data_IF_063054789329
#
_entry.id   IF_063054789329
#
_cell.length_a   1.000
_cell.length_b   1.000
_cell.length_c   1.000
_cell.angle_alpha   90.00
_cell.angle_beta   90.00
_cell.angle_gamma   90.00
#
_symmetry.space_group_name_H-M   'P 1'
#
loop_
_entity.id
_entity.type
_entity.pdbx_description
1 polymer ?
#
# COMPACT_ATOMS: atom_id res chain seq x y z
N UNK A 1 8.62 -6.50 -13.19
CA UNK A 1 7.94 -5.17 -12.29
C UNK A 1 7.83 -4.50 -12.98
N UNK A 2 8.96 -3.91 -13.75
CA UNK A 2 9.71 -2.07 -14.30
C UNK A 2 8.59 -2.21 -15.55
N UNK A 3 8.17 -3.22 -16.46
CA UNK A 3 7.01 -3.08 -17.48
C UNK A 3 5.85 -2.53 -16.88
N UNK A 4 5.19 -3.65 -15.89
CA UNK A 4 4.20 -3.02 -15.36
C UNK A 4 3.69 -1.95 -14.89
N UNK A 5 4.47 -1.85 -14.18
CA UNK A 5 4.72 -0.16 -13.35
C UNK A 5 4.60 0.73 -14.37
N UNK A 6 5.55 0.81 -15.75
CA UNK A 6 5.42 1.85 -16.42
C UNK A 6 4.07 1.79 -16.73
N UNK A 7 3.53 0.84 -17.44
CA UNK A 7 2.31 0.85 -17.84
C UNK A 7 1.14 1.14 -17.31
N UNK A 8 0.88 1.07 -15.77
CA UNK A 8 0.32 1.60 -14.73
C UNK A 8 0.34 3.36 -14.51
N UNK A 9 1.71 3.51 -14.55
CA UNK A 9 1.87 5.11 -14.39
C UNK A 9 1.41 5.62 -15.94
N UNK A 10 1.29 5.25 -17.31
CA UNK A 10 1.08 5.74 -18.56
C UNK A 10 -0.48 5.81 -18.12
N UNK A 11 -1.42 5.31 -17.86
CA UNK A 11 -2.36 4.78 -17.57
C UNK A 11 -3.22 5.49 -16.38
N UNK A 12 -2.28 5.63 -14.95
CA UNK A 12 -2.72 6.67 -14.16
C UNK A 12 -2.23 8.07 -14.51
N UNK A 13 -2.18 8.32 -15.49
CA UNK A 13 -1.83 9.93 -16.13
C UNK A 13 -2.57 10.28 -17.12
N UNK A 14 -2.74 9.54 -17.52
CA UNK A 14 -4.57 9.71 -19.08
C UNK A 14 -5.91 9.35 -18.58
N UNK A 15 -5.67 8.91 -17.10
CA UNK A 15 -7.03 8.48 -16.40
C UNK A 15 -6.92 9.07 -14.92
N UNK A 16 -8.05 10.56 -14.75
CA UNK A 16 -7.77 10.78 -13.14
C UNK A 16 -8.00 9.68 -12.39
N UNK A 17 -7.08 9.38 -11.34
CA UNK A 17 -7.45 8.38 -10.36
C UNK A 17 -8.50 7.97 -10.01
N UNK A 18 -9.51 9.21 -9.73
CA UNK A 18 -11.31 9.00 -8.93
C UNK A 18 -11.77 8.78 -10.36
N UNK A 19 -11.30 8.64 -11.47
CA UNK A 19 -12.44 7.97 -12.43
C UNK A 19 -12.65 6.78 -12.31
N UNK A 20 -14.23 6.61 -12.43
CA UNK A 20 -14.70 4.71 -11.85
C UNK A 20 -14.41 4.00 -12.58
N UNK A 21 -13.67 4.04 -13.85
CA UNK A 21 -12.89 3.28 -15.25
C UNK A 21 -11.78 2.58 -14.49
N UNK A 22 -10.96 2.96 -13.28
CA UNK A 22 -9.91 2.80 -12.49
C UNK A 22 -10.25 1.52 -11.27
N UNK A 23 -10.66 0.47 -10.68
CA UNK A 23 -11.19 -0.16 -9.85
C UNK A 23 -9.30 -0.29 -8.99
N UNK A 24 -9.15 1.03 -7.82
CA UNK A 24 -8.07 1.02 -7.32
C UNK A 24 -7.87 0.23 -6.15
N UNK A 25 -8.85 -0.24 -5.39
CA UNK A 25 -8.59 -1.48 -4.70
C UNK A 25 -8.03 -2.65 -5.31
N UNK A 26 -8.70 -3.15 -6.54
CA UNK A 26 -8.29 -4.64 -7.14
C UNK A 26 -6.76 -3.85 -7.27
N UNK A 27 -6.46 -2.89 -8.14
CA UNK A 27 -5.21 -2.85 -8.97
C UNK A 27 -4.19 -2.91 -7.51
N UNK A 28 -4.26 -2.07 -7.03
CA UNK A 28 -3.22 -2.30 -5.68
C UNK A 28 -2.94 -3.83 -5.17
N UNK A 29 -3.78 -4.35 -5.06
CA UNK A 29 -3.93 -6.10 -4.72
C UNK A 29 -3.21 -6.49 -5.43
N UNK A 30 -3.47 -6.30 -6.63
CA UNK A 30 -3.04 -7.16 -8.06
C UNK A 30 -1.31 -6.88 -7.86
N UNK A 31 -1.04 -5.61 -7.75
CA UNK A 31 0.18 -4.89 -7.81
C UNK A 31 1.21 -5.46 -6.55
N UNK A 32 0.34 -5.63 -5.13
CA UNK A 32 1.12 -6.04 -4.01
C UNK A 32 1.36 -7.46 -4.22
N UNK A 33 0.32 -8.64 -5.11
CA UNK A 33 0.39 -10.05 -5.26
C UNK A 33 1.64 -10.01 -5.97
N UNK A 34 2.02 -9.05 -7.24
CA UNK A 34 2.64 -9.45 -8.19
C UNK A 34 4.33 -9.16 -7.13
N UNK A 35 4.40 -7.93 -6.27
CA UNK A 35 5.27 -7.71 -5.86
C UNK A 35 5.57 -8.44 -4.88
N UNK A 36 5.27 -8.97 -4.14
CA UNK A 36 5.36 -10.68 -3.25
C UNK A 36 6.06 -11.41 -4.19
N UNK A 37 5.24 -11.98 -4.86
CA UNK A 37 5.72 -12.97 -6.06
C UNK A 37 7.38 -12.78 -6.18
N UNK A 38 7.60 -11.59 -7.07
CA UNK A 38 8.63 -11.40 -7.76
C UNK A 38 9.74 -10.24 -6.48
N UNK A 39 9.50 -10.53 -5.27
CA UNK A 39 10.43 -10.17 -4.04
C UNK A 39 11.08 -8.84 -4.47
N UNK A 40 9.88 -7.68 -4.91
CA UNK A 40 10.75 -6.58 -5.01
C UNK A 40 10.53 -5.61 -4.13
N UNK A 41 11.35 -4.58 -3.90
CA UNK A 41 11.11 -3.36 -2.72
C UNK A 41 9.94 -3.33 -2.08
N UNK A 42 9.63 -3.27 -1.06
CA UNK A 42 8.00 -3.34 -0.65
C UNK A 42 7.87 -1.44 -0.57
N UNK A 43 8.56 -0.47 -1.20
CA UNK A 43 8.69 0.79 -1.26
C UNK A 43 8.05 0.89 -2.83
N UNK A 44 7.91 0.08 -3.55
CA UNK A 44 7.99 0.13 -5.09
C UNK A 44 6.39 0.20 -5.55
N UNK A 45 5.41 0.02 -5.12
CA UNK A 45 3.85 -0.36 -5.56
C UNK A 45 3.19 1.21 -4.93
N UNK A 46 3.58 1.29 -3.39
CA UNK A 46 2.91 2.54 -3.21
C UNK A 46 3.65 3.99 -3.28
N UNK A 47 4.74 3.49 -3.89
CA UNK A 47 5.87 5.12 -4.09
C UNK A 47 5.66 5.33 -5.90
N UNK A 48 5.19 4.23 -6.51
CA UNK A 48 4.37 4.73 -7.81
C UNK A 48 3.60 5.12 -7.71
N UNK A 49 2.21 4.82 -7.38
CA UNK A 49 0.56 5.18 -7.27
C UNK A 49 1.09 6.67 -6.29
N UNK A 50 1.76 6.69 -5.28
CA UNK A 50 1.42 8.08 -5.16
C UNK A 50 2.37 9.39 -5.69
N UNK A 51 2.94 8.53 -6.98
CA UNK A 51 3.81 9.80 -7.59
C UNK A 51 2.76 9.84 -8.66
N UNK A 52 2.00 8.67 -9.52
CA UNK A 52 0.69 9.34 -10.08
C UNK A 52 -0.56 9.90 -9.42
N UNK A 53 -0.17 11.02 -8.48
CA UNK A 53 -1.63 11.32 -7.71
C UNK A 53 -2.77 10.64 -6.52
N UNK A 54 -2.22 8.96 -6.30
CA UNK A 54 -3.35 8.37 -5.51
C UNK A 54 -3.02 9.22 -3.91
N UNK A 55 -4.06 9.51 -3.51
CA UNK A 55 -4.11 10.01 -2.06
C UNK A 55 -3.71 8.86 -1.70
N UNK A 56 -2.89 9.71 -0.44
CA UNK A 56 -2.40 8.80 0.79
C UNK A 56 -3.81 8.40 1.56
N UNK A 57 -4.59 8.83 1.88
CA UNK A 57 -5.73 8.25 2.24
C UNK A 57 -6.35 7.01 1.57
N UNK A 58 -6.43 6.90 0.62
CA UNK A 58 -7.41 6.24 -0.21
C UNK A 58 -6.56 5.08 -0.50
N UNK A 59 -4.66 5.12 -0.64
CA UNK A 59 -4.17 3.88 -0.21
C UNK A 59 -3.85 3.12 1.01
N UNK A 60 -3.82 3.74 2.13
CA UNK A 60 -4.02 3.12 3.65
C UNK A 60 -5.41 2.64 3.93
N UNK A 61 -6.26 3.32 3.44
CA UNK A 61 -7.83 2.58 3.53
C UNK A 61 -8.19 1.06 2.81
N UNK A 62 -7.02 1.06 1.42
CA UNK A 62 -6.81 0.13 0.81
C UNK A 62 -6.40 -0.89 1.58
N UNK A 63 -4.74 -0.87 2.27
CA UNK A 63 -4.11 -1.69 3.20
C UNK A 63 -4.67 -1.93 4.18
N UNK A 64 -5.63 -1.05 4.56
CA UNK A 64 -6.26 -1.73 5.58
C UNK A 64 -7.65 -2.25 5.66
N UNK A 65 -8.48 -2.34 4.62
CA UNK A 65 -9.10 -3.73 4.15
C UNK A 65 -8.21 -4.87 3.46
N UNK A 66 -6.77 -4.48 3.64
CA UNK A 66 -6.77 -5.75 2.84
C UNK A 66 -5.98 -6.58 3.96
N UNK A 67 -5.23 -6.06 5.14
CA UNK A 67 -4.98 -5.97 6.66
C UNK A 67 -6.13 -7.19 6.90
N UNK A 68 -7.37 -6.40 7.04
CA UNK A 68 -8.43 -7.18 7.44
C UNK A 68 -8.75 -8.32 7.26
N UNK A 69 -9.07 -8.54 5.52
CA UNK A 69 -9.24 -9.93 5.06
C UNK A 69 -8.33 -10.98 5.79
N UNK A 70 -7.33 -10.13 5.65
CA UNK A 70 -6.21 -11.16 5.95
C UNK A 70 -5.98 -12.54 5.31
N UNK A 71 -5.60 -12.47 4.57
CA UNK A 71 -5.65 -13.43 2.95
C UNK A 71 -4.02 -14.21 3.19
N UNK A 72 -4.65 -15.14 2.71
CA UNK A 72 -3.52 -16.52 2.85
C UNK A 72 -2.84 -16.49 1.79
N UNK A 73 -2.93 -15.33 0.71
CA UNK A 73 -2.34 -15.50 -1.10
C UNK A 73 -0.71 -14.81 -0.25
N UNK A 74 -0.50 -14.40 0.36
CA UNK A 74 1.13 -13.78 1.10
C UNK A 74 1.52 -15.08 1.04
N UNK A 75 1.22 -16.08 1.74
CA UNK A 75 1.83 -17.55 2.32
C UNK A 75 2.35 -17.94 0.99
N UNK A 76 1.03 -17.85 -0.10
CA UNK A 76 1.21 -19.08 -1.44
C UNK A 76 2.63 -18.07 -1.87
N UNK A 77 2.61 -16.66 -1.75
CA UNK A 77 3.57 -16.67 -3.16
C UNK A 77 4.90 -16.53 -1.70
N UNK A 78 4.89 -16.95 -0.74
CA UNK A 78 6.26 -17.32 -0.20
C UNK A 78 6.61 -16.35 1.10
N UNK A 79 5.77 -15.27 1.13
CA UNK A 79 6.18 -14.18 2.19
C UNK A 79 4.94 -13.96 3.03
N UNK A 80 4.52 -14.56 4.11
CA UNK A 80 3.28 -14.27 4.69
C UNK A 80 3.27 -12.93 5.22
N UNK A 81 4.24 -12.38 5.61
CA UNK A 81 5.15 -11.00 6.39
C UNK A 81 4.69 -9.77 4.87
N UNK A 82 4.48 -10.50 3.83
CA UNK A 82 4.39 -9.01 3.36
C UNK A 82 3.76 -7.89 3.04
N UNK A 83 3.06 -8.11 2.99
CA UNK A 83 1.60 -6.97 3.39
C UNK A 83 2.37 -5.84 4.89
N UNK A 84 3.02 -6.61 6.00
CA UNK A 84 2.99 -5.64 7.06
C UNK A 84 4.18 -4.97 6.88
N UNK A 85 5.39 -5.59 6.08
CA UNK A 85 6.69 -5.04 5.44
C UNK A 85 5.97 -3.69 4.26
N UNK A 86 5.10 -3.97 3.73
CA UNK A 86 4.66 -2.81 2.75
C UNK A 86 4.23 -1.59 4.10
N UNK A 87 3.09 -1.89 4.67
CA UNK A 87 3.05 -0.60 5.52
C UNK A 87 3.85 0.06 6.62
N UNK A 88 5.08 -0.93 6.66
CA UNK A 88 6.32 -0.46 7.72
C UNK A 88 6.94 0.37 6.87
N UNK A 89 7.29 0.23 5.36
CA UNK A 89 7.92 1.10 4.34
C UNK A 89 7.12 1.59 3.97
N UNK A 90 5.36 1.77 4.06
CA UNK A 90 4.86 3.21 4.04
C UNK A 90 5.20 4.09 4.69
N UNK A 91 5.18 3.68 5.90
CA UNK A 91 5.30 4.40 7.20
C UNK A 91 6.30 5.43 7.33
N UNK A 92 7.67 5.09 6.75
CA UNK A 92 8.80 5.30 6.61
C UNK A 92 9.33 6.08 5.55
N UNK A 93 8.38 5.75 4.81
CA UNK A 93 8.16 7.09 3.29
C UNK A 93 7.32 8.02 3.62
N UNK A 94 6.80 7.83 4.28
CA UNK A 94 5.62 9.22 4.91
C UNK A 94 6.38 10.01 6.10
N UNK A 95 6.96 9.11 7.05
CA UNK A 95 8.12 9.87 7.87
C UNK A 95 9.12 10.58 6.65
N UNK A 96 9.37 10.16 5.64
CA UNK A 96 10.59 11.05 5.17
C UNK A 96 10.14 12.25 4.35
N UNK A 97 9.04 11.74 3.79
CA UNK A 97 8.53 13.17 3.60
C UNK A 97 6.94 13.60 3.78
N UNK A 98 7.01 14.46 4.81
CA UNK A 98 5.63 14.77 5.59
C UNK A 98 4.83 15.66 4.58
N UNK A 99 5.31 15.98 3.21
CA UNK A 99 4.71 17.17 2.25
C UNK A 99 3.54 16.06 1.62
N UNK A 100 3.77 14.54 1.89
CA UNK A 100 2.30 13.82 0.33
C UNK A 100 1.65 14.00 1.27
N UNK A 101 1.14 14.09 2.65
CA UNK A 101 -0.28 14.83 2.81
C UNK A 101 -0.39 15.99 3.60
N UNK A 102 -1.21 16.87 3.37
CA UNK A 102 -1.91 18.15 4.10
C UNK A 102 -1.59 17.81 5.58
N UNK A 103 -1.04 19.21 5.99
CA UNK A 103 -0.48 19.32 7.77
C UNK A 103 -1.90 18.79 8.63
N UNK A 104 -3.05 19.21 8.29
CA UNK A 104 -4.16 19.09 9.22
C UNK A 104 -4.61 17.59 8.94
N UNK A 105 -3.96 16.79 8.32
CA UNK A 105 -4.58 14.97 8.12
C UNK A 105 -3.30 13.79 8.73
N UNK A 106 -1.85 14.70 8.80
CA UNK A 106 -0.89 13.62 8.94
C UNK A 106 -1.25 12.90 10.45
N UNK A 107 -1.45 13.63 11.08
CA UNK A 107 -1.67 13.00 12.84
C UNK A 107 -2.48 11.98 12.58
N UNK A 108 -3.62 12.05 11.94
CA UNK A 108 -4.68 10.91 11.79
C UNK A 108 -4.36 9.97 11.07
N UNK A 109 -3.31 9.97 9.43
CA UNK A 109 -2.75 8.65 9.22
C UNK A 109 -1.81 8.13 10.03
N UNK A 110 -1.15 9.21 10.29
CA UNK A 110 0.38 8.24 11.04
C UNK A 110 -0.47 7.32 12.15
N UNK A 111 -1.22 7.89 12.79
CA UNK A 111 -2.00 7.01 13.89
C UNK A 111 -2.87 5.82 13.53
N UNK A 112 -3.22 6.05 12.33
CA UNK A 112 -3.67 4.82 11.64
C UNK A 112 -2.90 3.84 11.04
N UNK A 113 -1.64 4.17 10.54
CA UNK A 113 -0.64 3.41 10.43
C UNK A 113 -0.13 2.59 11.54
N UNK A 114 -0.07 3.48 12.57
CA UNK A 114 0.34 2.67 13.60
C UNK A 114 -0.64 1.94 14.48
N UNK A 115 -2.14 1.76 14.07
CA UNK A 115 -2.75 1.15 14.86
C UNK A 115 -2.79 -0.11 13.94
N UNK A 116 -2.75 0.15 13.16
CA UNK A 116 -2.78 -0.71 11.99
C UNK A 116 -1.24 -1.71 12.66
N UNK A 117 -0.22 -1.26 12.85
CA UNK A 117 1.17 -1.66 13.41
C UNK A 117 0.65 -2.53 14.27
N UNK A 118 0.42 -2.00 15.68
CA UNK A 118 0.29 -2.64 16.72
C UNK A 118 -1.14 -3.19 16.81
N UNK A 119 -1.63 -3.67 15.86
CA UNK A 119 -3.24 -4.40 15.53
C UNK A 119 -2.44 -6.04 15.18
N UNK A 120 -1.39 -5.64 14.27
CA UNK A 120 -0.55 -6.62 13.80
C UNK A 120 0.25 -7.35 15.03
N UNK A 121 0.92 -6.57 15.84
CA UNK A 121 1.53 -7.25 16.87
C UNK A 121 0.97 -7.76 17.72
N UNK A 122 0.16 -7.42 18.30
CA UNK A 122 -1.03 -8.15 18.83
C UNK A 122 -1.46 -9.39 18.56
N UNK A 123 -1.63 -9.63 17.69
CA UNK A 123 -2.26 -10.77 16.61
C UNK A 123 -1.63 -11.32 16.70
N UNK A 124 -0.40 -11.44 16.20
CA UNK A 124 0.96 -12.46 16.31
C UNK A 124 1.50 -12.73 17.45
N UNK A 125 1.51 -11.62 18.98
CA UNK A 125 1.47 -12.19 19.87
C UNK A 125 1.02 -13.32 20.97
N UNK A 126 -0.42 -13.47 20.64
CA UNK A 126 -1.38 -14.43 21.16
C UNK A 126 -1.44 -15.71 20.70
N UNK A 127 -1.07 -16.03 19.43
CA UNK A 127 -0.38 -17.19 18.44
C UNK A 127 0.74 -17.76 19.40
#
# INVERSE_FOLDING_TARGET
MLIIMSKVKSLGLQFTVQSPCIPLPHLVWQLEVISCRLDVNKSHVHSTLLSIGVPVGSLLEIYDKMFTINDRCWLLEGNEFHLIQVIASFADSFIANPKIAPMNERYVKYITIVNILISWFFKTMVL
#
